data_IF_886531213195
#
_entry.id   IF_886531213195
#
_cell.length_a   1.000
_cell.length_b   1.000
_cell.length_c   1.000
_cell.angle_alpha   90.00
_cell.angle_beta   90.00
_cell.angle_gamma   90.00
#
_symmetry.space_group_name_H-M   'P 1'
#
loop_
_entity.id
_entity.type
_entity.pdbx_description
1 polymer ?
#
# COMPACT_ATOMS: atom_id res chain seq x y z
N UNK A 1 16.68 -5.82 34.23
CA UNK A 1 15.43 -7.05 34.58
C UNK A 1 13.95 -6.62 34.71
N UNK A 2 13.37 -6.39 33.51
CA UNK A 2 12.25 -5.28 33.82
C UNK A 2 11.47 -6.26 32.77
N UNK A 3 10.46 -7.41 33.41
CA UNK A 3 9.11 -7.89 32.95
C UNK A 3 7.88 -7.21 33.43
N UNK A 4 7.56 -6.71 32.54
CA UNK A 4 5.87 -5.93 33.46
C UNK A 4 5.58 -6.88 33.42
N UNK A 5 4.38 -7.56 34.38
CA UNK A 5 2.81 -8.49 34.65
C UNK A 5 1.90 -7.53 34.66
N UNK A 6 0.93 -7.49 33.62
CA UNK A 6 -0.25 -6.96 33.57
C UNK A 6 -1.58 -8.32 33.86
N UNK A 7 -2.08 -7.74 35.12
CA UNK A 7 -2.97 -8.91 35.80
C UNK A 7 -4.31 -8.44 35.78
N UNK A 8 -5.41 -9.46 35.17
CA UNK A 8 -6.77 -8.68 35.54
C UNK A 8 -7.37 -9.72 36.06
N UNK A 9 -8.07 -9.77 37.05
CA UNK A 9 -9.10 -10.27 38.11
C UNK A 9 -8.17 -11.60 38.94
N UNK A 10 -6.85 -10.69 39.49
CA UNK A 10 -5.89 -11.24 40.38
C UNK A 10 -5.43 -12.17 39.10
N UNK A 11 -5.68 -12.78 38.11
CA UNK A 11 -4.59 -13.55 37.26
C UNK A 11 -3.96 -12.75 36.30
N UNK A 12 -2.29 -13.46 36.10
CA UNK A 12 -1.77 -12.70 34.75
C UNK A 12 -2.11 -12.72 33.78
N UNK A 13 -2.34 -11.92 32.97
CA UNK A 13 -2.78 -12.19 31.65
C UNK A 13 -1.67 -11.26 30.57
N UNK A 14 -1.26 -10.79 30.58
CA UNK A 14 0.40 -10.16 29.82
C UNK A 14 1.07 -9.88 30.54
N UNK A 15 2.62 -10.17 29.79
CA UNK A 15 3.85 -9.58 29.94
C UNK A 15 4.85 -8.87 29.14
N UNK A 16 5.25 -8.42 29.41
CA UNK A 16 5.77 -7.32 28.64
C UNK A 16 7.44 -7.88 28.81
N UNK A 17 8.22 -7.55 27.56
CA UNK A 17 9.35 -8.25 27.52
C UNK A 17 10.17 -7.40 26.90
N UNK A 18 11.50 -6.92 26.94
CA UNK A 18 12.14 -6.37 26.04
C UNK A 18 12.16 -7.27 24.92
N UNK A 19 12.71 -6.92 23.81
CA UNK A 19 12.68 -7.32 22.45
C UNK A 19 13.85 -8.69 22.01
N UNK A 20 15.33 -8.20 22.51
CA UNK A 20 16.05 -9.06 22.58
C UNK A 20 15.61 -9.97 23.40
N UNK A 21 14.78 -10.55 24.97
CA UNK A 21 14.35 -11.50 25.79
C UNK A 21 13.52 -12.01 24.95
N UNK A 22 12.40 -11.49 24.15
CA UNK A 22 11.16 -12.38 23.11
C UNK A 22 11.81 -13.09 22.33
N UNK A 23 13.32 -12.62 21.28
CA UNK A 23 13.68 -13.39 20.49
C UNK A 23 14.16 -14.66 21.05
N UNK A 24 15.42 -14.33 22.24
CA UNK A 24 15.98 -15.55 22.81
C UNK A 24 14.80 -16.18 23.17
N UNK A 25 13.65 -16.12 23.77
CA UNK A 25 12.98 -17.29 24.15
C UNK A 25 12.19 -17.84 22.93
N UNK A 26 11.89 -17.18 21.74
CA UNK A 26 11.20 -17.95 20.67
C UNK A 26 12.43 -18.88 19.84
N UNK A 27 13.58 -18.50 20.25
CA UNK A 27 15.00 -19.10 20.16
C UNK A 27 15.15 -20.52 20.66
N UNK A 28 14.53 -20.12 21.63
CA UNK A 28 15.13 -21.64 22.67
C UNK A 28 13.85 -22.40 23.09
N UNK A 29 12.25 -21.62 22.17
CA UNK A 29 11.49 -22.40 22.35
C UNK A 29 11.37 -23.31 20.55
N UNK A 30 12.39 -23.18 19.72
CA UNK A 30 12.44 -23.69 18.44
C UNK A 30 11.80 -23.28 17.41
N UNK A 31 10.79 -22.04 17.85
CA UNK A 31 10.21 -20.93 17.06
C UNK A 31 11.07 -19.83 16.23
N UNK A 32 10.96 -19.06 15.66
CA UNK A 32 11.50 -18.08 14.85
C UNK A 32 10.92 -16.80 14.81
N UNK A 33 11.34 -15.52 15.70
CA UNK A 33 10.77 -14.44 15.80
C UNK A 33 9.79 -14.37 14.68
N UNK A 34 8.67 -13.74 15.09
CA UNK A 34 8.18 -13.13 13.93
C UNK A 34 8.55 -11.53 13.27
N UNK A 35 9.78 -11.75 11.98
CA UNK A 35 10.29 -10.75 11.33
C UNK A 35 8.99 -10.17 11.04
N UNK A 36 9.42 -8.31 11.21
CA UNK A 36 8.90 -7.52 10.61
C UNK A 36 8.43 -8.22 9.38
N UNK A 37 7.54 -8.02 8.65
CA UNK A 37 7.04 -8.33 7.90
C UNK A 37 7.83 -7.62 6.21
N UNK A 38 8.64 -8.25 6.03
CA UNK A 38 9.35 -8.05 4.10
C UNK A 38 9.81 -9.52 4.02
N UNK A 39 8.11 -10.36 3.81
CA UNK A 39 8.20 -10.95 3.01
C UNK A 39 7.84 -10.94 1.41
N UNK A 40 8.77 -11.04 0.72
CA UNK A 40 8.49 -10.67 -0.45
C UNK A 40 7.32 -11.09 -1.30
N UNK A 41 6.63 -12.55 -1.16
CA UNK A 41 5.17 -12.89 -1.05
C UNK A 41 4.06 -11.86 -0.68
N UNK A 42 3.84 -11.11 0.22
CA UNK A 42 2.91 -10.23 0.81
C UNK A 42 3.69 -8.84 -0.16
N UNK A 43 4.81 -7.95 0.11
CA UNK A 43 5.00 -7.37 -1.17
C UNK A 43 4.54 -7.59 -2.28
N UNK A 44 4.57 -8.89 -3.02
CA UNK A 44 4.36 -9.23 -4.29
C UNK A 44 2.91 -9.33 -4.60
N UNK A 45 2.24 -9.34 -3.52
CA UNK A 45 0.66 -9.51 -3.75
C UNK A 45 -0.08 -8.55 -3.50
N UNK A 46 0.72 -7.23 -3.09
CA UNK A 46 0.12 -6.19 -3.32
C UNK A 46 0.68 -5.62 -4.64
N UNK A 47 1.63 -5.54 -4.76
CA UNK A 47 2.02 -5.10 -5.91
C UNK A 47 1.64 -5.88 -7.40
N UNK A 48 1.21 -6.82 -7.27
CA UNK A 48 0.31 -7.77 -8.64
C UNK A 48 -0.96 -7.15 -8.64
N UNK A 49 -1.72 -5.92 -7.63
CA UNK A 49 -3.14 -5.47 -7.74
C UNK A 49 -2.47 -4.15 -8.25
N UNK A 50 -1.42 -3.89 -8.32
CA UNK A 50 -1.33 -2.55 -8.92
C UNK A 50 -0.91 -2.23 -10.31
N UNK A 51 -1.61 -1.35 -11.17
CA UNK A 51 -1.66 -1.15 -12.50
C UNK A 51 -0.19 -0.73 -12.57
N UNK A 52 0.12 -1.03 -14.10
CA UNK A 52 0.70 1.02 -14.27
C UNK A 52 0.21 2.11 -14.86
N UNK A 53 0.94 3.02 -14.49
CA UNK A 53 -0.02 4.55 -15.75
C UNK A 53 -0.36 4.12 -16.69
N UNK A 54 0.49 3.82 -17.36
CA UNK A 54 0.84 3.68 -18.71
C UNK A 54 -1.07 2.77 -19.25
N UNK A 55 -1.00 1.90 -18.68
CA UNK A 55 -2.93 1.44 -18.53
C UNK A 55 -4.04 2.16 -18.51
N UNK A 56 -3.58 3.86 -17.73
CA UNK A 56 -5.07 4.45 -17.18
C UNK A 56 -5.13 5.27 -18.96
N UNK A 57 -4.93 4.99 -20.07
CA UNK A 57 -5.42 5.76 -21.40
C UNK A 57 -6.74 4.33 -22.10
N UNK A 58 -6.16 3.38 -21.49
CA UNK A 58 -6.86 1.91 -21.92
C UNK A 58 -8.26 1.74 -20.81
N UNK A 59 -8.12 2.15 -19.37
CA UNK A 59 -9.35 2.33 -18.44
C UNK A 59 -9.97 3.26 -18.96
N UNK A 60 -9.78 4.59 -19.09
CA UNK A 60 -10.13 5.35 -19.02
C UNK A 60 -11.33 4.89 -20.40
N UNK A 61 -10.78 4.65 -21.91
CA UNK A 61 -11.66 3.94 -22.92
C UNK A 61 -12.31 3.41 -22.59
N UNK A 62 -11.78 1.95 -21.68
CA UNK A 62 -12.78 0.73 -21.58
C UNK A 62 -13.75 1.03 -20.91
N UNK A 63 -14.39 2.66 -20.02
CA UNK A 63 -15.14 3.59 -19.11
C UNK A 63 -15.78 4.22 -19.88
N UNK A 64 -15.72 4.44 -21.46
CA UNK A 64 -16.56 4.86 -22.39
C UNK A 64 -15.92 6.33 -22.06
N UNK A 65 -14.85 7.05 -20.71
CA UNK A 65 -14.14 8.09 -20.62
C UNK A 65 -14.08 9.18 -21.59
N UNK A 66 -14.21 10.40 -21.42
CA UNK A 66 -14.11 11.41 -22.49
C UNK A 66 -12.85 11.86 -21.35
N UNK A 67 -12.16 12.38 -22.04
CA UNK A 67 -10.31 12.86 -21.36
C UNK A 67 -10.50 14.27 -20.32
N UNK A 68 -11.44 15.12 -20.91
CA UNK A 68 -12.26 16.02 -20.43
C UNK A 68 -13.01 16.24 -19.28
N UNK A 69 -13.95 15.18 -19.15
CA UNK A 69 -14.39 14.36 -18.27
C UNK A 69 -13.42 13.44 -16.94
N UNK A 70 -13.00 13.34 -17.03
CA UNK A 70 -11.88 12.44 -16.28
C UNK A 70 -11.17 13.38 -15.64
N UNK A 71 -10.65 14.55 -16.18
CA UNK A 71 -9.96 15.57 -15.68
C UNK A 71 -10.37 16.13 -14.83
N UNK A 72 -11.59 16.60 -15.22
CA UNK A 72 -12.55 17.79 -14.57
C UNK A 72 -13.05 16.83 -13.23
N UNK A 73 -13.18 16.00 -12.90
CA UNK A 73 -13.41 14.79 -12.10
C UNK A 73 -12.25 14.42 -10.87
N UNK A 74 -11.72 14.31 -11.67
CA UNK A 74 -9.87 14.52 -10.55
C UNK A 74 -9.56 15.95 -10.51
N UNK A 75 -10.10 16.90 -11.17
CA UNK A 75 -9.48 18.24 -10.38
C UNK A 75 -8.66 18.76 -11.39
N UNK A 76 -8.32 18.33 -12.35
CA UNK A 76 -6.48 18.75 -13.44
C UNK A 76 -7.29 19.11 -14.58
N UNK A 77 -6.59 20.09 -15.38
CA UNK A 77 -6.74 20.07 -16.46
C UNK A 77 -6.81 19.19 -18.02
N UNK A 78 -7.41 18.91 -18.73
CA UNK A 78 -7.05 17.88 -19.79
C UNK A 78 -5.99 17.93 -20.73
N UNK A 79 -5.44 19.20 -20.59
CA UNK A 79 -3.81 18.87 -21.15
C UNK A 79 -3.18 18.19 -20.09
N UNK A 80 -3.35 17.96 -18.87
CA UNK A 80 -2.69 17.62 -18.18
C UNK A 80 -2.25 16.34 -17.99
N UNK A 81 -3.67 16.16 -18.23
CA UNK A 81 -4.34 14.70 -18.02
C UNK A 81 -3.21 13.76 -19.20
N UNK A 82 -3.35 14.46 -20.55
CA UNK A 82 -3.39 14.15 -21.35
C UNK A 82 -1.60 13.74 -21.49
N UNK A 83 -0.98 14.64 -20.43
CA UNK A 83 0.56 14.41 -20.15
C UNK A 83 1.13 12.77 -19.81
N UNK A 84 -0.23 12.86 -18.73
CA UNK A 84 -0.06 11.95 -18.02
C UNK A 84 0.00 10.23 -18.52
N UNK A 85 -1.25 10.51 -19.64
CA UNK A 85 -1.22 9.16 -20.49
C UNK A 85 -0.55 9.77 -21.57
N UNK A 86 0.57 10.00 -22.18
CA UNK A 86 1.65 9.96 -22.77
C UNK A 86 2.75 9.69 -21.99
N UNK A 87 2.96 9.90 -20.75
CA UNK A 87 3.94 9.18 -20.37
C UNK A 87 4.57 10.55 -19.82
N UNK A 88 4.80 11.03 -20.37
CA UNK A 88 5.61 12.48 -20.34
C UNK A 88 5.60 13.09 -18.96
N UNK A 89 4.55 13.34 -18.23
CA UNK A 89 4.44 13.77 -16.59
C UNK A 89 3.95 13.05 -15.70
N UNK A 90 4.62 12.46 -14.83
CA UNK A 90 4.24 11.73 -13.34
C UNK A 90 3.40 12.30 -12.70
N UNK A 91 2.23 12.51 -12.11
CA UNK A 91 1.16 12.78 -11.24
C UNK A 91 1.41 12.37 -9.68
N UNK A 92 1.96 13.71 -8.90
CA UNK A 92 1.82 12.93 -7.49
C UNK A 92 0.99 12.33 -6.83
N UNK A 93 0.78 12.05 -5.48
CA UNK A 93 0.29 10.36 -4.94
C UNK A 93 -1.16 11.00 -4.64
N UNK A 94 -1.51 12.25 -4.31
CA UNK A 94 -2.49 12.66 -4.49
C UNK A 94 -3.56 12.31 -5.95
N UNK A 95 -3.26 13.14 -6.87
CA UNK A 95 -4.06 12.88 -8.13
C UNK A 95 -3.52 11.67 -8.43
N UNK A 96 -2.65 10.44 -8.78
CA UNK A 96 -2.68 9.26 -8.33
C UNK A 96 -3.95 8.53 -7.77
N UNK A 97 -4.26 8.79 -6.88
CA UNK A 97 -4.88 8.39 -6.12
C UNK A 97 -6.56 8.33 -6.43
N UNK A 98 -7.02 9.67 -6.42
CA UNK A 98 -7.76 10.27 -7.31
C UNK A 98 -8.65 9.38 -8.32
N UNK A 99 -7.50 9.45 -9.79
CA UNK A 99 -7.66 8.65 -10.86
C UNK A 99 -7.85 7.12 -10.76
N UNK A 100 -6.90 6.43 -9.32
CA UNK A 100 -7.37 5.09 -9.20
C UNK A 100 -8.86 5.15 -8.78
N UNK A 101 -9.01 5.59 -7.68
CA UNK A 101 -10.43 6.06 -7.36
C UNK A 101 -11.60 5.50 -8.19
N UNK A 102 -11.89 6.78 -9.31
CA UNK A 102 -12.51 7.09 -10.47
C UNK A 102 -12.37 5.89 -11.78
N UNK A 103 -11.44 5.26 -11.48
CA UNK A 103 -11.16 4.33 -13.07
C UNK A 103 -11.39 2.65 -12.01
N UNK A 104 -11.57 2.88 -11.00
CA UNK A 104 -11.87 1.70 -10.03
C UNK A 104 -10.94 0.67 -10.04
N UNK A 105 -10.05 1.10 -9.47
CA UNK A 105 -8.03 -0.03 -9.71
C UNK A 105 -7.68 0.34 -8.15
N UNK A 106 -6.96 -0.38 -7.57
CA UNK A 106 -6.52 -0.15 -6.04
C UNK A 106 -5.45 0.67 -6.06
N UNK A 107 -4.39 0.71 -7.08
CA UNK A 107 -3.43 1.74 -7.09
C UNK A 107 -2.79 1.80 -8.26
N UNK A 108 -1.93 2.50 -8.35
CA UNK A 108 -0.86 2.45 -9.34
C UNK A 108 0.96 2.19 -8.80
N UNK A 109 1.16 1.35 -9.85
CA UNK A 109 2.47 1.05 -9.87
C UNK A 109 3.39 2.48 -9.72
N UNK A 110 4.67 2.41 -8.93
CA UNK A 110 5.48 3.36 -9.10
C UNK A 110 6.70 3.34 -9.75
N UNK A 111 6.78 4.25 -10.21
CA UNK A 111 8.39 3.95 -11.58
C UNK A 111 9.18 4.19 -10.24
N UNK A 112 10.04 3.19 -9.48
CA UNK A 112 10.55 3.24 -8.69
C UNK A 112 12.40 3.17 -9.26
#
# INVERSE_FOLDING_TARGET
MDIQIISRDGAPEYAVLPWDQYQALLKAAGQQPPTPASSPAASAAIDQDLRPLADLRGLREAKGLAIETLARTVGISPSYLGLIESGERQPDAAIRRSLAWELGVAGWRDES
#
